data_IF_807541167591
#
_entry.id   IF_807541167591
#
_cell.length_a   1.000
_cell.length_b   1.000
_cell.length_c   1.000
_cell.angle_alpha   90.00
_cell.angle_beta   90.00
_cell.angle_gamma   90.00
#
_symmetry.space_group_name_H-M   'P 1'
#
loop_
_entity.id
_entity.type
_entity.pdbx_description
1 polymer ?
#
# COMPACT_ATOMS: atom_id res chain seq x y z
N UNK A 1 9.04 18.13 -2.04
CA UNK A 1 7.89 17.92 -1.95
C UNK A 1 7.34 17.52 -0.72
N UNK A 2 6.61 17.88 -0.16
CA UNK A 2 5.71 17.16 1.10
C UNK A 2 5.23 15.86 0.77
N UNK A 3 5.48 14.92 1.53
CA UNK A 3 5.32 13.49 1.26
C UNK A 3 3.78 13.29 2.04
N UNK A 4 2.84 12.70 1.49
CA UNK A 4 1.54 13.09 1.98
C UNK A 4 1.38 11.03 2.14
N UNK A 5 0.74 11.28 3.47
CA UNK A 5 0.57 10.19 3.95
C UNK A 5 -0.64 9.36 3.52
N UNK A 6 -0.91 8.01 2.82
CA UNK A 6 -1.83 7.38 2.42
C UNK A 6 -2.56 6.85 3.73
N UNK A 7 -4.17 7.20 3.84
CA UNK A 7 -4.91 6.61 4.16
C UNK A 7 -5.16 5.22 3.56
N UNK A 8 -4.72 4.64 4.17
CA UNK A 8 -5.13 2.56 3.52
C UNK A 8 -6.29 2.60 4.75
N UNK A 9 -6.72 2.46 5.30
CA UNK A 9 -7.71 2.23 6.33
C UNK A 9 -8.27 3.11 7.31
N UNK A 10 -10.09 3.58 7.89
CA UNK A 10 -9.95 5.07 8.45
C UNK A 10 -9.09 4.73 9.35
N UNK A 11 -8.39 5.95 9.81
CA UNK A 11 -7.59 6.27 10.59
C UNK A 11 -6.85 5.70 10.89
N UNK A 12 -5.81 5.02 9.43
CA UNK A 12 -4.69 4.16 9.24
C UNK A 12 -4.03 4.78 8.25
N UNK A 13 -3.01 5.53 8.46
CA UNK A 13 -2.09 5.99 7.58
C UNK A 13 -0.81 5.34 7.32
N UNK A 14 -0.15 5.15 6.11
CA UNK A 14 0.96 5.21 5.72
C UNK A 14 1.89 5.77 5.36
N UNK A 15 3.10 6.08 5.07
CA UNK A 15 4.29 6.53 4.04
C UNK A 15 4.69 5.60 3.33
N UNK A 16 4.09 6.35 1.80
CA UNK A 16 4.40 5.19 1.17
C UNK A 16 5.76 5.25 0.38
N UNK A 17 6.61 5.90 0.84
CA UNK A 17 7.84 5.88 0.46
C UNK A 17 8.68 4.46 1.46
N UNK A 18 7.93 4.68 2.73
CA UNK A 18 8.44 3.00 3.43
C UNK A 18 7.90 2.01 2.89
N UNK A 19 7.06 1.67 1.86
CA UNK A 19 6.49 0.30 1.02
C UNK A 19 7.56 -0.11 0.44
N UNK A 20 8.18 -1.51 1.22
CA UNK A 20 9.10 -2.21 0.53
C UNK A 20 8.37 -2.93 -0.41
N UNK A 21 7.40 -4.01 0.15
CA UNK A 21 6.80 -4.40 -1.21
C UNK A 21 5.43 -4.60 -1.19
N UNK A 22 4.70 -5.23 -2.10
CA UNK A 22 3.36 -5.19 -2.06
C UNK A 22 2.84 -6.49 -2.68
N UNK A 23 1.71 -7.56 -2.26
CA UNK A 23 1.98 -8.71 -2.47
C UNK A 23 -0.13 -8.95 -2.80
N UNK A 24 -0.05 -9.15 -4.23
CA UNK A 24 -1.66 -9.53 -3.82
C UNK A 24 -1.92 -10.76 -4.15
N UNK A 25 -2.68 -11.51 -2.84
CA UNK A 25 -3.07 -12.58 -2.81
C UNK A 25 -4.17 -13.22 -3.77
N UNK A 26 -4.33 -14.61 -3.84
CA UNK A 26 -5.48 -14.99 -4.40
C UNK A 26 -6.87 -14.65 -4.08
N UNK A 27 -6.97 -14.62 -2.56
CA UNK A 27 -8.13 -14.61 -2.07
C UNK A 27 -8.21 -13.07 -1.59
N UNK A 28 -8.22 -11.86 -2.67
CA UNK A 28 -8.74 -10.75 -2.48
C UNK A 28 -7.81 -9.50 -1.46
N UNK A 29 -6.65 -10.32 -0.97
CA UNK A 29 -6.19 -9.80 -0.01
C UNK A 29 -5.34 -9.06 -0.27
N UNK A 30 -4.24 -8.02 -0.14
CA UNK A 30 -3.06 -7.50 -0.82
C UNK A 30 -2.45 -7.05 0.80
N UNK A 31 -1.18 -7.48 1.17
CA UNK A 31 -0.35 -7.61 1.87
C UNK A 31 0.81 -6.72 1.32
N UNK A 32 1.22 -5.67 2.00
CA UNK A 32 1.52 -3.92 1.94
C UNK A 32 2.43 -4.59 3.48
N UNK A 33 4.48 -4.33 2.61
CA UNK A 33 5.17 -4.55 3.73
C UNK A 33 6.09 -3.18 4.04
N UNK A 34 6.03 -2.50 5.14
CA UNK A 34 7.13 -1.99 5.43
C UNK A 34 8.24 -2.37 5.80
N UNK A 35 9.03 -0.71 6.27
CA UNK A 35 10.70 -0.90 6.30
C UNK A 35 11.17 -1.00 7.42
N UNK A 36 10.06 -1.10 8.16
CA UNK A 36 10.08 -1.50 9.94
C UNK A 36 10.04 -2.98 9.77
N UNK A 37 9.42 -3.75 8.69
CA UNK A 37 9.00 -5.29 8.77
C UNK A 37 7.53 -5.38 9.38
N UNK A 38 6.70 -4.55 9.43
CA UNK A 38 4.92 -4.24 9.57
C UNK A 38 4.60 -4.87 8.43
N UNK A 39 3.42 -5.40 8.53
CA UNK A 39 2.32 -6.31 7.56
C UNK A 39 1.65 -5.46 7.46
N UNK A 40 0.64 -4.77 6.38
CA UNK A 40 -0.53 -4.59 6.76
C UNK A 40 -1.47 -5.15 5.78
N UNK A 41 -2.86 -6.27 6.27
CA UNK A 41 -3.03 -6.41 5.20
C UNK A 41 -4.31 -5.66 5.13
N UNK A 42 -4.54 -5.80 3.35
CA UNK A 42 -5.68 -4.55 2.94
C UNK A 42 -6.41 -5.34 2.03
N UNK A 43 -7.77 -5.17 1.99
CA UNK A 43 -8.89 -5.84 1.14
C UNK A 43 -8.81 -4.94 -0.12
N UNK A 44 -9.19 -5.36 -1.03
CA UNK A 44 -9.03 -4.98 -2.56
C UNK A 44 -9.54 -3.53 -2.29
N UNK A 45 -10.84 -2.91 -1.55
CA UNK A 45 -11.40 -1.95 -1.60
C UNK A 45 -9.82 -0.60 -0.87
N UNK A 46 -9.83 -0.93 -0.04
CA UNK A 46 -8.48 -0.62 0.74
C UNK A 46 -7.39 -0.65 -0.27
N UNK A 47 -6.75 -1.17 -0.89
CA UNK A 47 -6.12 -1.32 -1.69
C UNK A 47 -5.90 -0.47 -2.85
N UNK A 48 -7.01 -0.10 -3.78
CA UNK A 48 -7.51 0.79 -4.55
C UNK A 48 -6.63 2.23 -4.33
N UNK A 49 -5.80 2.73 -2.98
CA UNK A 49 -5.50 4.14 -2.52
C UNK A 49 -3.93 3.37 -3.33
N UNK A 50 -3.36 2.74 -3.17
CA UNK A 50 -2.09 2.41 -3.64
C UNK A 50 -1.87 2.88 -5.09
N UNK A 51 -2.90 2.58 -5.99
CA UNK A 51 -2.74 2.72 -7.45
C UNK A 51 -2.38 4.68 -7.39
N UNK A 52 -2.98 5.24 -6.50
CA UNK A 52 -3.13 6.52 -6.63
C UNK A 52 -1.46 7.31 -6.73
N UNK A 53 -0.59 6.51 -5.86
CA UNK A 53 1.10 6.35 -6.16
C UNK A 53 1.70 5.38 -6.78
N UNK A 54 1.64 4.46 -7.01
CA UNK A 54 1.88 3.42 -7.81
C UNK A 54 1.95 2.90 -9.16
N UNK A 55 2.55 3.11 -10.18
CA UNK A 55 2.12 2.58 -11.37
C UNK A 55 2.29 1.55 -11.42
N UNK A 56 1.56 0.24 -11.49
CA UNK A 56 1.38 -1.10 -11.76
C UNK A 56 1.09 -1.58 -12.64
N UNK A 57 1.01 -1.03 -13.55
CA UNK A 57 0.85 -1.38 -15.20
C UNK A 57 2.46 -0.86 -16.25
N UNK A 58 3.17 0.02 -15.60
CA UNK A 58 4.24 0.45 -15.84
C UNK A 58 5.24 0.42 -14.37
N UNK A 59 5.98 -0.78 -13.80
CA UNK A 59 6.78 -0.33 -12.91
C UNK A 59 8.18 -0.12 -12.64
N UNK A 60 8.45 0.89 -13.82
CA UNK A 60 9.32 1.44 -14.06
C UNK A 60 9.34 2.62 -14.97
#
# INVERSE_FOLDING_TARGET
MKEKLLEVKKGYYINPSHIVSIYYEATDTITVTLSTGEKVLLNREEGLCLELVFDFHNPF
#
